data_IF_945179091928
#
_entry.id   IF_945179091928
#
_cell.length_a   1.000
_cell.length_b   1.000
_cell.length_c   1.000
_cell.angle_alpha   90.00
_cell.angle_beta   90.00
_cell.angle_gamma   90.00
#
_symmetry.space_group_name_H-M   'P 1'
#
loop_
_entity.id
_entity.type
_entity.pdbx_description
1 polymer ?
#
# COMPACT_ATOMS: atom_id res chain seq x y z
N UNK A 1 -5.62 -6.48 25.52
CA UNK A 1 -5.19 -6.76 23.76
C UNK A 1 -5.95 -5.62 22.82
N UNK A 2 -5.91 -4.05 22.50
CA UNK A 2 -6.51 -3.91 21.19
C UNK A 2 -6.01 -4.83 19.94
N UNK A 3 -7.45 -5.06 19.32
CA UNK A 3 -7.36 -5.60 17.93
C UNK A 3 -7.00 -5.07 16.75
N UNK A 4 -5.70 -5.28 16.61
CA UNK A 4 -4.71 -4.57 15.43
C UNK A 4 -5.19 -5.09 14.06
N UNK A 5 -6.44 -5.79 13.55
CA UNK A 5 -6.34 -5.98 12.32
C UNK A 5 -7.44 -6.38 11.84
N UNK A 6 -8.26 -5.92 10.73
CA UNK A 6 -8.65 -6.38 9.64
C UNK A 6 -8.40 -6.41 7.94
N UNK A 7 -8.35 -7.49 7.39
CA UNK A 7 -7.67 -7.24 6.59
C UNK A 7 -8.95 -6.49 5.82
N UNK A 8 -8.96 -5.48 5.02
CA UNK A 8 -9.68 -4.96 4.07
C UNK A 8 -8.81 -3.99 3.28
N UNK A 9 -7.31 -4.06 3.09
CA UNK A 9 -6.64 -3.16 2.61
C UNK A 9 -5.71 -4.22 1.42
N UNK A 10 -6.20 -3.47 0.11
CA UNK A 10 -4.89 -3.76 -0.92
C UNK A 10 -3.54 -4.11 -1.21
N UNK A 11 -3.28 -3.38 -0.12
CA UNK A 11 -1.77 -3.21 0.25
C UNK A 11 -1.14 -3.73 1.49
N UNK A 12 -1.96 -4.42 2.24
CA UNK A 12 -1.09 -4.82 3.40
C UNK A 12 -0.50 -6.25 3.40
N UNK A 13 0.78 -6.16 3.49
CA UNK A 13 1.66 -7.33 3.69
C UNK A 13 1.86 -7.18 5.05
N UNK A 14 0.65 -7.92 5.78
CA UNK A 14 0.83 -7.69 7.57
C UNK A 14 1.92 -8.21 8.22
N UNK A 15 2.77 -9.29 7.64
CA UNK A 15 3.23 -10.32 7.82
C UNK A 15 4.60 -9.13 8.16
N UNK A 16 5.27 -8.62 6.89
CA UNK A 16 6.03 -7.71 6.82
C UNK A 16 6.38 -6.72 7.66
N UNK A 17 5.16 -6.07 8.02
CA UNK A 17 5.05 -4.95 9.34
C UNK A 17 5.49 -5.24 10.91
N UNK A 18 3.98 -6.99 10.68
CA UNK A 18 4.79 -7.67 12.01
C UNK A 18 6.17 -8.03 12.22
N UNK A 19 6.38 -8.79 11.44
CA UNK A 19 8.02 -9.23 11.86
C UNK A 19 8.99 -8.11 11.87
N UNK A 20 8.53 -6.69 11.05
CA UNK A 20 9.22 -5.02 11.13
C UNK A 20 9.23 -5.01 13.02
N UNK A 21 8.19 -4.87 13.28
CA UNK A 21 7.58 -4.94 14.54
C UNK A 21 8.47 -5.86 15.75
N UNK A 22 8.84 -6.92 15.78
CA UNK A 22 9.24 -8.12 15.55
C UNK A 22 10.98 -7.77 16.33
N UNK A 23 11.89 -7.80 15.09
CA UNK A 23 12.81 -7.57 15.12
C UNK A 23 13.36 -5.99 15.68
N UNK A 24 12.44 -5.21 15.70
CA UNK A 24 12.55 -3.74 17.10
C UNK A 24 11.74 -3.83 17.92
N UNK A 25 11.67 -4.22 18.79
CA UNK A 25 11.79 -4.40 20.33
C UNK A 25 11.74 -3.47 20.78
N UNK A 26 10.74 -2.40 21.55
CA UNK A 26 10.59 -1.19 22.05
C UNK A 26 10.08 -0.23 20.77
N UNK A 27 10.32 -0.19 19.97
CA UNK A 27 10.24 0.92 18.84
C UNK A 27 8.95 1.32 18.53
N UNK A 28 8.03 0.75 19.08
CA UNK A 28 6.25 0.57 18.81
C UNK A 28 5.66 2.23 18.74
N UNK A 29 6.56 2.65 19.49
CA UNK A 29 5.97 4.44 19.60
C UNK A 29 6.42 5.17 18.31
N UNK A 30 7.74 4.87 18.09
CA UNK A 30 8.84 5.41 16.79
C UNK A 30 8.23 5.22 15.51
N UNK A 31 7.82 3.55 15.51
CA UNK A 31 7.21 3.70 13.90
C UNK A 31 5.74 3.67 14.26
N UNK A 32 4.81 4.17 15.03
CA UNK A 32 3.66 4.81 14.87
C UNK A 32 3.77 5.85 14.56
N UNK A 33 4.45 6.67 15.12
CA UNK A 33 5.27 8.47 14.99
C UNK A 33 5.64 8.27 13.08
N UNK A 34 6.10 7.43 12.85
CA UNK A 34 6.72 7.73 11.13
C UNK A 34 5.18 7.32 10.36
N UNK A 35 4.53 6.22 10.76
CA UNK A 35 3.24 6.24 10.12
C UNK A 35 2.32 7.23 10.33
N UNK A 36 2.08 7.94 11.30
CA UNK A 36 1.61 8.91 11.97
C UNK A 36 1.90 10.43 10.87
N UNK A 37 2.85 10.94 10.92
CA UNK A 37 3.74 11.85 9.67
C UNK A 37 3.55 11.45 8.52
N UNK A 38 3.40 9.83 7.92
CA UNK A 38 3.00 9.66 6.23
C UNK A 38 1.59 9.78 6.28
N UNK A 39 0.79 9.93 7.05
CA UNK A 39 -0.22 9.75 7.26
C UNK A 39 -0.85 10.90 6.95
N UNK A 40 -0.47 12.56 8.03
CA UNK A 40 -0.77 13.29 7.88
C UNK A 40 -0.36 14.11 7.05
N UNK A 41 1.03 13.82 5.97
CA UNK A 41 1.31 14.55 4.44
C UNK A 41 1.62 13.37 4.02
N UNK A 42 0.72 12.64 3.36
CA UNK A 42 0.90 11.84 2.19
C UNK A 42 1.85 12.57 0.85
N UNK A 43 2.70 11.42 0.47
CA UNK A 43 3.53 12.25 -0.56
C UNK A 43 4.60 12.86 0.53
N UNK A 44 4.65 13.14 2.12
CA UNK A 44 6.19 13.84 2.09
C UNK A 44 7.24 13.15 1.47
N UNK A 45 8.70 14.39 1.83
CA UNK A 45 9.61 13.67 1.30
C UNK A 45 10.55 12.71 2.16
N UNK A 46 10.81 11.78 1.94
CA UNK A 46 11.92 11.21 2.77
C UNK A 46 13.07 11.37 3.80
N UNK A 47 13.77 12.28 2.71
CA UNK A 47 14.51 13.37 3.31
C UNK A 47 14.23 14.45 4.54
N UNK A 48 13.06 14.75 4.39
CA UNK A 48 12.18 15.59 5.23
C UNK A 48 11.91 14.74 7.14
N UNK A 49 11.20 13.50 6.69
CA UNK A 49 10.59 12.80 7.54
C UNK A 49 12.12 12.09 8.32
N UNK A 50 12.69 11.58 7.59
CA UNK A 50 14.57 10.53 8.00
C UNK A 50 15.08 11.67 9.28
N UNK A 51 14.85 13.03 9.19
CA UNK A 51 15.59 14.09 10.18
C UNK A 51 14.54 13.92 11.33
N UNK A 52 13.26 13.77 10.96
CA UNK A 52 12.69 13.43 12.37
C UNK A 52 12.69 12.10 13.30
N UNK A 53 12.85 10.82 11.87
CA UNK A 53 12.86 10.07 12.34
C UNK A 53 13.75 8.81 11.56
N UNK A 54 14.48 8.36 11.80
CA UNK A 54 15.56 7.74 10.76
C UNK A 54 14.75 6.15 10.26
N UNK A 55 13.81 5.32 11.13
CA UNK A 55 13.35 3.95 11.16
C UNK A 55 12.26 4.50 9.83
N UNK A 56 11.81 6.26 8.95
CA UNK A 56 12.04 5.80 7.60
C UNK A 56 12.19 5.23 6.84
N UNK A 57 13.45 4.87 6.78
CA UNK A 57 14.34 3.93 5.94
C UNK A 57 14.38 2.98 5.90
N UNK A 58 14.01 2.02 7.46
CA UNK A 58 14.19 0.95 7.20
C UNK A 58 12.75 0.46 6.31
N UNK A 59 11.64 1.09 7.12
CA UNK A 59 10.35 1.12 6.67
C UNK A 59 10.10 1.09 5.05
N UNK A 60 10.73 1.56 4.94
CA UNK A 60 11.01 2.08 3.11
C UNK A 60 11.65 0.93 2.51
N UNK A 61 12.56 0.79 3.20
CA UNK A 61 13.41 -0.67 2.28
C UNK A 61 12.97 -2.16 2.98
N UNK A 62 11.80 -2.32 3.68
CA UNK A 62 11.45 -3.53 3.85
C UNK A 62 9.63 -3.29 3.16
N UNK A 63 9.99 -2.36 2.30
CA UNK A 63 8.58 -1.78 1.49
C UNK A 63 7.01 -1.69 2.09
N UNK A 64 7.78 -1.71 3.42
CA UNK A 64 5.98 -1.38 4.15
C UNK A 64 5.52 0.41 3.90
N UNK A 65 6.45 1.23 3.81
CA UNK A 65 5.86 2.52 3.49
C UNK A 65 6.11 2.44 1.85
N UNK A 66 5.64 2.67 0.81
CA UNK A 66 5.92 3.26 -0.76
C UNK A 66 6.43 4.05 -0.82
N UNK A 67 7.67 4.52 -1.52
CA UNK A 67 8.55 5.55 -1.69
C UNK A 67 8.45 5.79 -3.01
N UNK A 68 7.61 6.36 -3.98
CA UNK A 68 7.85 6.60 -5.24
C UNK A 68 8.96 7.52 -5.20
N UNK A 69 9.41 7.42 -6.56
CA UNK A 69 10.58 8.94 -6.54
C UNK A 69 10.88 9.86 -7.73
N UNK A 70 10.59 10.68 -7.89
CA UNK A 70 10.63 11.42 -9.35
C UNK A 70 11.73 12.24 -9.13
N UNK A 71 12.44 12.31 -10.35
CA UNK A 71 13.84 12.57 -11.08
C UNK A 71 13.49 13.87 -11.99
N UNK A 72 14.08 14.83 -11.37
CA UNK A 72 13.78 16.29 -11.92
C UNK A 72 15.05 17.25 -12.07
N UNK A 73 15.11 18.08 -12.32
CA UNK A 73 16.37 19.74 -12.59
C UNK A 73 16.43 19.62 -11.17
N UNK A 74 15.91 19.56 -10.14
CA UNK A 74 16.08 19.49 -8.70
C UNK A 74 17.20 18.62 -8.13
N UNK A 75 16.76 17.68 -8.70
CA UNK A 75 17.37 16.03 -9.00
C UNK A 75 16.58 15.20 -8.34
N UNK A 76 16.79 13.70 -7.76
CA UNK A 76 15.85 12.94 -7.56
C UNK A 76 15.24 12.97 -5.97
N UNK A 77 14.29 13.07 -5.86
CA UNK A 77 13.37 13.03 -4.58
C UNK A 77 12.08 11.80 -4.22
N UNK A 78 12.26 11.15 -3.67
CA UNK A 78 11.27 9.69 -2.85
C UNK A 78 10.49 10.34 -1.89
N UNK A 79 8.87 10.07 -2.24
CA UNK A 79 8.23 10.73 -1.41
C UNK A 79 7.27 9.74 -0.75
N UNK A 80 7.07 9.91 0.48
CA UNK A 80 6.78 8.42 1.63
C UNK A 80 5.25 8.54 2.03
N UNK A 81 4.28 6.96 1.46
CA UNK A 81 3.25 6.91 1.41
C UNK A 81 2.78 5.47 2.30
N UNK A 82 2.14 6.30 3.48
CA UNK A 82 1.80 4.91 4.37
C UNK A 82 0.43 4.27 3.88
N UNK A 83 0.33 3.10 4.39
CA UNK A 83 -0.85 2.04 3.67
C UNK A 83 -1.85 2.96 3.97
N UNK A 84 -2.82 3.07 2.09
CA UNK A 84 -3.75 3.71 2.29
C UNK A 84 -5.29 2.76 1.61
N UNK A 85 -6.31 3.05 2.99
CA UNK A 85 -8.02 2.58 2.30
C UNK A 85 -7.95 3.03 1.21
N UNK A 86 -8.70 1.49 0.07
CA UNK A 86 -9.29 2.23 -0.79
C UNK A 86 -9.90 0.62 -1.54
N UNK A 87 -10.52 0.79 -2.35
CA UNK A 87 -11.24 0.40 -3.31
C UNK A 87 -11.06 -0.39 -4.81
N UNK A 88 -10.15 0.51 -4.69
CA UNK A 88 -9.62 0.59 -6.25
C UNK A 88 -8.68 -0.70 -6.05
N UNK A 89 -8.34 -1.20 -7.36
CA UNK A 89 -7.22 -1.81 -7.67
C UNK A 89 -5.63 -1.50 -7.50
N UNK A 90 -4.85 -1.97 -6.76
CA UNK A 90 -3.64 -1.56 -6.46
C UNK A 90 -3.01 -0.65 -7.90
N UNK A 91 -3.35 -1.15 -9.42
CA UNK A 91 -2.73 -0.17 -9.91
C UNK A 91 -3.24 1.54 -10.10
N UNK A 92 -4.31 1.31 -9.38
CA UNK A 92 -4.77 2.46 -9.45
C UNK A 92 -4.18 3.48 -8.57
N UNK A 93 -3.90 2.77 -7.50
CA UNK A 93 -3.54 3.04 -5.94
C UNK A 93 -2.02 3.80 -6.29
N UNK A 94 -1.05 2.66 -7.05
CA UNK A 94 0.06 3.04 -7.37
C UNK A 94 0.37 4.20 -8.66
N UNK A 95 -1.10 4.42 -9.59
CA UNK A 95 -0.82 5.73 -10.27
C UNK A 95 -1.36 6.93 -9.00
N UNK A 96 -2.25 6.93 -8.27
CA UNK A 96 -2.69 7.85 -7.25
C UNK A 96 -1.26 8.60 -7.01
N UNK A 97 -0.54 7.62 -6.02
CA UNK A 97 0.73 8.06 -5.61
C UNK A 97 1.44 8.67 -6.66
N UNK A 98 2.01 7.98 -7.95
CA UNK A 98 3.00 9.00 -8.70
C UNK A 98 2.30 10.24 -9.16
N UNK A 99 1.49 10.49 -9.42
CA UNK A 99 0.63 11.68 -9.49
C UNK A 99 0.75 12.61 -8.48
N UNK A 100 0.61 12.51 -7.10
CA UNK A 100 0.78 13.03 -6.21
C UNK A 100 2.14 13.33 -5.76
N UNK A 101 2.91 12.58 -5.72
CA UNK A 101 4.70 12.80 -5.93
C UNK A 101 5.18 13.82 -6.79
N UNK A 102 4.78 13.79 -8.01
CA UNK A 102 4.95 15.20 -9.17
C UNK A 102 4.45 16.13 -8.76
N UNK A 103 3.34 16.22 -7.63
CA UNK A 103 2.83 17.23 -7.56
C UNK A 103 3.56 17.74 -6.47
N UNK A 104 3.98 16.88 -5.52
CA UNK A 104 4.84 17.31 -4.32
C UNK A 104 6.03 17.84 -4.53
N UNK A 105 7.03 17.00 -5.87
CA UNK A 105 7.92 17.42 -6.11
C UNK A 105 7.84 18.85 -6.59
N UNK A 106 6.55 19.78 -6.88
CA UNK A 106 6.36 21.30 -7.63
C UNK A 106 6.13 21.87 -6.87
N UNK A 107 5.95 21.53 -5.36
CA UNK A 107 5.65 22.46 -4.21
C UNK A 107 7.49 22.74 -3.15
N UNK A 108 8.23 21.84 -3.57
CA UNK A 108 8.72 21.83 -2.78
C UNK A 108 10.91 21.83 -3.48
N UNK A 109 10.71 21.30 -4.46
CA UNK A 109 11.94 20.93 -5.01
C UNK A 109 11.93 21.64 -6.57
N UNK A 110 10.88 22.22 -7.52
CA UNK A 110 10.81 22.84 -8.58
C UNK A 110 11.96 24.13 -8.58
N UNK A 111 12.49 24.44 -9.19
CA UNK A 111 13.30 25.70 -9.83
C UNK A 111 12.98 26.52 -10.04
N UNK A 112 11.67 26.32 -10.57
CA UNK A 112 11.43 27.34 -11.80
C UNK A 112 10.19 28.15 -11.20
N UNK A 113 9.06 26.86 -11.18
CA UNK A 113 7.35 27.22 -10.46
C UNK A 113 7.21 26.78 -9.26
N UNK A 114 7.18 27.42 -8.03
CA UNK A 114 6.76 26.35 -7.09
C UNK A 114 5.14 26.69 -6.82
N UNK A 115 4.75 25.17 -6.88
CA UNK A 115 3.36 24.90 -6.37
C UNK A 115 2.72 25.26 -4.81
N UNK A 116 2.22 26.22 -4.96
CA UNK A 116 1.97 26.82 -3.48
C UNK A 116 0.60 25.95 -2.99
N UNK A 117 -0.32 25.49 -3.28
CA UNK A 117 -1.54 24.29 -3.19
C UNK A 117 -2.00 22.85 -4.47
N UNK A 118 -0.87 22.00 -3.57
CA UNK A 118 -1.12 20.51 -4.15
C UNK A 118 -2.19 20.59 -4.79
N UNK A 119 -3.47 20.81 -4.00
CA UNK A 119 -4.73 20.60 -4.30
C UNK A 119 -5.43 21.06 -5.43
N UNK A 120 -5.10 22.50 -5.71
CA UNK A 120 -5.95 23.19 -6.39
C UNK A 120 -4.95 22.40 -7.95
N UNK A 121 -3.83 22.15 -7.83
CA UNK A 121 -2.84 21.48 -8.89
C UNK A 121 -4.02 20.16 -9.59
N UNK A 122 -3.94 19.12 -8.66
CA UNK A 122 -4.92 17.97 -8.80
C UNK A 122 -6.12 18.19 -8.88
N UNK A 123 -6.86 18.91 -8.94
CA UNK A 123 -8.70 19.58 -9.11
C UNK A 123 -8.39 19.86 -10.73
N UNK A 124 -7.53 21.00 -10.64
CA UNK A 124 -6.80 21.06 -11.95
C UNK A 124 -6.81 20.21 -12.85
N UNK A 125 -6.11 18.77 -12.73
CA UNK A 125 -5.67 18.04 -14.07
C UNK A 125 -7.04 17.24 -13.68
N UNK A 126 -7.76 17.19 -12.59
CA UNK A 126 -8.98 16.54 -13.19
C UNK A 126 -9.87 17.16 -13.57
N UNK A 127 -10.47 18.25 -13.47
CA UNK A 127 -10.99 19.22 -14.33
C UNK A 127 -10.76 19.13 -15.86
N UNK A 128 -9.42 19.67 -16.09
CA UNK A 128 -9.14 20.67 -17.36
C UNK A 128 -8.51 19.42 -18.12
N UNK A 129 -7.94 18.09 -17.52
CA UNK A 129 -7.47 17.06 -18.15
C UNK A 129 -5.60 17.57 -18.46
N UNK A 130 -5.26 18.46 -18.08
CA UNK A 130 -4.15 19.22 -17.84
C UNK A 130 -3.45 19.73 -17.01
N UNK A 131 -2.19 20.19 -16.60
CA UNK A 131 -1.35 20.71 -16.03
C UNK A 131 -0.07 21.51 -16.83
N UNK A 132 -0.15 22.81 -16.55
CA UNK A 132 1.03 23.66 -17.12
C UNK A 132 0.08 24.48 -17.94
N UNK A 133 -1.18 25.28 -17.39
CA UNK A 133 -1.91 26.16 -18.09
C UNK A 133 -1.18 27.00 -18.83
N UNK A 134 -0.13 27.55 -18.32
CA UNK A 134 1.18 28.46 -18.63
C UNK A 134 1.98 26.91 -18.79
N UNK A 135 2.60 26.48 -20.60
CA UNK A 135 3.73 26.06 -20.03
C UNK A 135 5.12 26.07 -19.19
N UNK A 136 5.87 24.57 -19.11
CA UNK A 136 7.19 25.57 -18.69
C UNK A 136 7.93 23.83 -18.55
N UNK A 137 9.65 24.14 -19.00
CA UNK A 137 10.46 23.46 -19.28
C UNK A 137 10.45 22.34 -17.86
N UNK A 138 10.23 22.50 -16.60
CA UNK A 138 10.37 21.35 -15.89
C UNK A 138 9.14 20.45 -16.05
N UNK A 139 7.80 20.75 -16.64
CA UNK A 139 6.95 19.46 -16.78
C UNK A 139 7.80 18.16 -16.89
N UNK A 140 8.43 18.62 -18.32
CA UNK A 140 8.61 16.99 -19.30
C UNK A 140 9.47 16.28 -18.24
N UNK A 141 10.48 16.77 -17.08
CA UNK A 141 10.68 15.26 -16.20
C UNK A 141 10.13 15.18 -14.97
N UNK A 142 9.43 16.66 -14.73
CA UNK A 142 8.69 16.15 -13.53
C UNK A 142 7.45 15.26 -13.79
N UNK A 143 6.61 14.81 -14.82
CA UNK A 143 5.30 14.62 -14.77
C UNK A 143 5.89 13.31 -15.92
N UNK A 144 7.37 12.82 -16.15
CA UNK A 144 7.96 11.69 -17.11
C UNK A 144 7.11 10.88 -16.22
N UNK A 145 7.60 10.29 -14.77
CA UNK A 145 7.01 8.83 -14.29
C UNK A 145 5.49 8.60 -14.18
N UNK A 146 4.48 9.77 -14.37
CA UNK A 146 3.28 9.57 -14.57
C UNK A 146 3.55 9.43 -16.43
N UNK A 147 3.75 9.71 -16.88
CA UNK A 147 3.64 9.32 -18.59
C UNK A 147 3.59 8.16 -18.71
N UNK A 148 5.01 7.70 -18.34
CA UNK A 148 5.19 6.72 -18.35
C UNK A 148 4.22 5.04 -17.68
N UNK A 149 3.96 5.50 -16.59
CA UNK A 149 2.94 4.76 -16.03
C UNK A 149 1.15 4.52 -16.90
N UNK A 150 1.21 5.19 -17.92
CA UNK A 150 0.53 5.38 -18.50
C UNK A 150 -1.10 6.30 -18.52
N UNK A 151 -0.76 7.14 -17.12
CA UNK A 151 -1.01 8.72 -16.72
C UNK A 151 -1.50 9.50 -17.76
N UNK A 152 -0.75 9.67 -18.61
CA UNK A 152 -1.00 10.76 -19.57
C UNK A 152 0.34 10.77 -20.44
N UNK A 153 0.11 12.09 -21.01
CA UNK A 153 1.82 12.14 -22.26
C UNK A 153 2.05 13.35 -21.76
N UNK A 154 3.67 14.03 -22.11
CA UNK A 154 3.73 15.39 -22.02
C UNK A 154 3.74 16.14 -23.76
N UNK A 155 2.67 17.24 -23.71
CA UNK A 155 2.77 17.94 -25.19
C UNK A 155 3.78 19.00 -25.16
N UNK A 156 4.29 19.04 -26.16
CA UNK A 156 5.32 20.00 -26.28
C UNK A 156 4.65 21.66 -26.74
N UNK A 157 4.11 22.73 -26.33
CA UNK A 157 4.47 23.88 -26.60
C UNK A 157 5.22 24.87 -26.66
N UNK A 158 5.83 24.84 -27.90
CA UNK A 158 6.56 26.56 -28.47
C UNK A 158 8.09 26.04 -27.44
N UNK A 159 8.49 25.33 -27.28
CA UNK A 159 10.12 25.06 -26.27
C UNK A 159 9.42 24.93 -25.53
N UNK A 160 8.45 24.56 -24.72
CA UNK A 160 8.10 24.36 -23.08
C UNK A 160 6.89 23.03 -23.03
N UNK A 161 6.61 22.51 -22.24
CA UNK A 161 6.38 21.57 -21.88
C UNK A 161 4.87 21.66 -21.25
N UNK A 162 3.47 20.48 -21.39
CA UNK A 162 2.20 20.69 -20.93
C UNK A 162 2.68 19.10 -20.00
N UNK A 163 1.88 18.72 -19.39
CA UNK A 163 1.62 17.59 -19.31
C UNK A 163 -0.52 17.19 -19.31
N UNK A 164 -0.69 16.28 -20.25
CA UNK A 164 -2.57 15.92 -20.31
C UNK A 164 -2.47 14.86 -19.85
N UNK A 165 -3.47 14.47 -19.32
CA UNK A 165 -3.98 12.93 -19.03
C UNK A 165 -4.63 12.75 -20.10
N UNK A 166 -4.37 11.27 -20.29
CA UNK A 166 -5.15 10.05 -20.76
C UNK A 166 -6.75 9.75 -19.78
N UNK A 167 -7.84 10.14 -21.14
CA UNK A 167 -9.13 10.49 -20.18
C UNK A 167 -9.92 9.02 -20.25
N UNK A 168 -9.32 7.69 -19.60
CA UNK A 168 -9.85 7.32 -19.11
C UNK A 168 -10.30 6.87 -17.67
N UNK A 169 -10.83 5.83 -17.62
CA UNK A 169 -11.63 5.95 -15.43
C UNK A 169 -11.00 5.49 -14.51
N UNK A 170 -9.81 4.68 -15.28
CA UNK A 170 -8.50 4.32 -14.53
C UNK A 170 -7.62 5.50 -13.98
N UNK A 171 -7.38 6.39 -14.79
CA UNK A 171 -6.28 7.48 -14.65
C UNK A 171 -7.58 8.54 -14.15
N UNK A 172 -8.75 8.64 -14.19
CA UNK A 172 -9.66 9.57 -14.05
C UNK A 172 -9.82 9.26 -12.00
N UNK A 173 -10.27 7.99 -11.77
CA UNK A 173 -9.68 7.61 -10.30
C UNK A 173 -8.50 7.51 -10.28
N UNK A 174 -7.39 7.60 -10.33
CA UNK A 174 -6.18 8.12 -9.67
C UNK A 174 -6.26 9.08 -9.50
N UNK A 175 -6.51 10.22 -10.49
CA UNK A 175 -6.42 11.61 -9.92
C UNK A 175 -7.37 12.08 -8.75
N UNK A 176 -8.85 11.17 -8.80
CA UNK A 176 -9.74 11.11 -7.58
C UNK A 176 -8.60 11.03 -6.32
N UNK A 177 -8.48 9.82 -6.43
CA UNK A 177 -7.91 8.82 -5.47
C UNK A 177 -6.41 9.97 -4.86
N UNK A 178 -5.84 10.67 -5.37
CA UNK A 178 -4.70 11.18 -5.18
C UNK A 178 -5.00 12.79 -4.68
N UNK A 179 -6.27 12.87 -5.14
CA UNK A 179 -7.08 14.00 -4.77
C UNK A 179 -7.41 14.06 -3.06
N UNK A 180 -7.99 12.77 -2.93
CA UNK A 180 -8.43 12.17 -1.29
C UNK A 180 -7.64 12.08 -0.48
N UNK A 181 -6.30 11.28 -0.98
CA UNK A 181 -4.72 11.21 -0.15
C UNK A 181 -4.66 12.38 0.09
N UNK A 182 -4.29 13.59 -0.34
CA UNK A 182 -3.58 14.85 -0.08
C UNK A 182 -4.78 15.57 0.56
N UNK A 183 -5.80 15.53 0.86
CA UNK A 183 -7.02 16.11 1.61
C UNK A 183 -7.24 15.28 2.58
N UNK A 184 -5.96 14.38 3.66
CA UNK A 184 -6.13 13.69 4.01
C UNK A 184 -7.69 12.52 4.16
N UNK A 185 -8.08 12.66 3.24
CA UNK A 185 -10.05 11.58 3.15
C UNK A 185 -9.05 10.77 2.83
N UNK A 186 -9.11 9.31 3.64
CA UNK A 186 -9.63 8.35 3.23
C UNK A 186 -10.36 7.72 2.59
N UNK A 187 -10.51 7.56 1.47
CA UNK A 187 -12.09 6.34 1.39
C UNK A 187 -12.25 5.35 1.92
N UNK A 188 -13.04 5.83 3.15
CA UNK A 188 -13.62 5.04 3.41
C UNK A 188 -15.00 4.67 3.12
N UNK A 189 -15.13 3.00 2.72
CA UNK A 189 -16.40 2.36 2.34
C UNK A 189 -16.85 2.67 3.84
N UNK A 190 -18.12 3.58 4.12
CA UNK A 190 -19.10 4.21 4.52
C UNK A 190 -20.13 2.87 5.04
N UNK A 191 -20.00 2.18 6.01
CA UNK A 191 -21.79 1.24 6.73
C UNK A 191 -21.11 -0.27 6.99
N UNK A 192 -20.09 -1.02 6.61
CA UNK A 192 -19.90 -2.30 6.87
C UNK A 192 -19.12 -2.52 8.13
N UNK A 193 -18.45 -1.85 8.99
CA UNK A 193 -17.84 -2.07 10.66
C UNK A 193 -18.85 -1.19 11.30
N UNK A 194 -20.04 -1.70 11.71
CA UNK A 194 -21.06 -1.86 12.89
C UNK A 194 -19.38 -2.20 14.10
N UNK A 195 -19.68 -0.53 14.78
CA UNK A 195 -19.04 -0.76 16.15
C UNK A 195 -20.88 -1.17 16.65
N UNK A 196 -21.56 -1.98 17.23
CA UNK A 196 -22.48 -1.91 18.03
C UNK A 196 -21.86 -1.97 19.37
N UNK A 197 -22.43 -1.58 20.51
CA UNK A 197 -22.18 -2.07 22.06
C UNK A 197 -22.22 -3.44 22.30
N UNK A 198 -22.93 -4.35 21.30
CA UNK A 198 -22.97 -5.56 20.91
C UNK A 198 -21.22 -6.36 20.73
N UNK A 199 -20.36 -5.81 20.16
CA UNK A 199 -19.50 -6.40 20.20
C UNK A 199 -18.51 -6.88 21.41
N UNK A 200 -18.80 -5.40 22.26
CA UNK A 200 -18.14 -5.27 23.73
C UNK A 200 -18.32 -6.15 24.10
N UNK A 201 -19.84 -6.97 24.29
CA UNK A 201 -19.76 -8.49 25.11
C UNK A 201 -19.47 -9.27 24.97
N UNK A 202 -19.10 -10.08 23.21
CA UNK A 202 -18.74 -11.12 23.24
C UNK A 202 -16.87 -11.45 23.35
N UNK A 203 -16.43 -9.98 23.69
CA UNK A 203 -14.96 -9.95 24.24
C UNK A 203 -14.69 -9.85 25.62
N UNK A 204 -15.91 -9.93 26.76
CA UNK A 204 -16.07 -9.97 28.13
C UNK A 204 -16.18 -11.22 28.71
N UNK A 205 -16.48 -12.56 28.00
CA UNK A 205 -17.09 -13.96 28.02
C UNK A 205 -16.10 -15.09 27.77
N UNK A 206 -14.85 -14.42 26.70
CA UNK A 206 -14.06 -15.72 26.82
C UNK A 206 -13.07 -15.53 27.44
N UNK A 207 -12.80 -16.58 28.67
CA UNK A 207 -11.75 -17.34 29.40
C UNK A 207 -10.37 -17.39 27.99
N UNK A 208 -9.44 -17.24 28.32
CA UNK A 208 -7.87 -17.07 27.60
C UNK A 208 -7.82 -18.56 26.70
N UNK A 209 -8.18 -18.65 25.93
CA UNK A 209 -7.77 -20.27 24.99
C UNK A 209 -8.32 -20.04 23.66
N UNK A 210 -7.73 -19.35 22.40
CA UNK A 210 -8.21 -19.86 21.18
C UNK A 210 -8.81 -19.47 20.40
N UNK A 211 -8.83 -18.98 19.24
CA UNK A 211 -9.50 -18.66 18.39
C UNK A 211 -10.82 -19.51 18.27
N UNK A 212 -11.75 -18.67 18.06
CA UNK A 212 -13.36 -18.63 18.03
C UNK A 212 -13.58 -19.21 16.78
N UNK A 213 -13.55 -20.35 15.81
CA UNK A 213 -14.58 -20.01 14.83
C UNK A 213 -16.18 -20.34 15.38
N UNK A 214 -16.91 -19.49 14.40
CA UNK A 214 -18.76 -19.97 14.70
C UNK A 214 -18.81 -20.97 15.13
N UNK A 215 -19.96 -21.30 16.28
CA UNK A 215 -20.10 -22.98 16.41
C UNK A 215 -20.83 -23.31 15.26
N UNK A 216 -21.15 -22.47 14.62
CA UNK A 216 -22.18 -23.41 13.29
C UNK A 216 -21.12 -24.61 12.79
N UNK A 217 -19.64 -23.56 12.44
CA UNK A 217 -18.94 -24.14 11.63
C UNK A 217 -18.36 -25.30 12.45
N UNK A 218 -18.52 -25.26 13.74
CA UNK A 218 -17.45 -26.45 14.94
C UNK A 218 -18.14 -27.74 14.73
N UNK A 219 -19.60 -27.82 14.86
CA UNK A 219 -20.13 -28.79 14.70
C UNK A 219 -20.05 -29.74 13.32
N UNK A 220 -20.07 -28.30 12.19
CA UNK A 220 -19.98 -28.97 10.77
C UNK A 220 -18.76 -29.67 10.72
N UNK A 221 -17.26 -28.88 11.17
CA UNK A 221 -16.29 -29.68 10.86
C UNK A 221 -15.88 -30.92 11.68
N UNK A 222 -16.41 -30.95 12.90
CA UNK A 222 -16.56 -32.16 13.61
C UNK A 222 -17.41 -33.04 13.06
N UNK A 223 -18.51 -33.07 12.37
CA UNK A 223 -19.39 -33.80 11.24
C UNK A 223 -18.36 -34.24 10.41
N UNK A 224 -18.28 -33.37 9.51
CA UNK A 224 -17.01 -33.72 8.88
C UNK A 224 -15.61 -34.70 8.68
N UNK A 225 -15.19 -34.25 10.02
CA UNK A 225 -13.84 -34.82 10.45
C UNK A 225 -13.90 -36.25 11.21
N UNK A 226 -15.32 -36.65 11.71
CA UNK A 226 -15.93 -37.42 12.19
C UNK A 226 -15.96 -38.41 11.19
N UNK A 227 -16.53 -38.12 10.04
CA UNK A 227 -17.48 -39.19 9.05
C UNK A 227 -16.24 -39.19 7.79
N UNK A 228 -14.96 -38.27 7.99
CA UNK A 228 -13.84 -38.99 7.37
C UNK A 228 -13.37 -39.75 8.11
N UNK A 229 -13.29 -41.17 7.91
CA UNK A 229 -12.77 -42.26 8.26
C UNK A 229 -12.15 -42.46 6.86
N UNK A 230 -10.50 -42.25 6.72
CA UNK A 230 -9.83 -42.49 6.10
C UNK A 230 -9.95 -43.97 5.90
N UNK A 231 -10.26 -44.13 4.43
CA UNK A 231 -10.54 -45.53 3.73
C UNK A 231 -8.93 -46.10 4.03
N UNK A 232 -9.01 -47.54 4.76
CA UNK A 232 -8.05 -48.08 4.87
C UNK A 232 -7.49 -48.69 3.96
N UNK A 233 -8.14 -48.56 2.88
CA UNK A 233 -7.80 -49.31 1.11
C UNK A 233 -7.38 -48.78 0.64
N UNK A 234 -7.13 -47.15 0.39
CA UNK A 234 -6.81 -46.09 -0.56
C UNK A 234 -5.29 -46.13 -0.50
N UNK A 235 -4.82 -47.33 -1.18
CA UNK A 235 -3.33 -47.88 -1.33
C UNK A 235 -2.26 -46.42 -2.05
N UNK A 236 -3.16 -45.19 -2.66
CA UNK A 236 -2.33 -44.66 -3.10
C UNK A 236 -1.18 -43.72 -2.72
N UNK A 237 -1.99 -43.30 -1.07
CA UNK A 237 -1.33 -42.41 -0.21
C UNK A 237 -0.35 -43.11 0.49
N UNK A 238 0.18 -44.45 0.68
CA UNK A 238 1.11 -45.36 1.16
C UNK A 238 2.28 -45.53 0.45
N UNK A 239 1.79 -45.47 -0.61
CA UNK A 239 2.94 -45.27 -2.19
C UNK A 239 3.60 -43.83 -2.04
N UNK A 240 2.49 -43.27 -2.24
CA UNK A 240 3.56 -41.34 -2.64
C UNK A 240 4.02 -41.36 -1.24
N UNK A 241 4.08 -41.24 0.01
CA UNK A 241 4.61 -41.64 1.39
C UNK A 241 5.89 -42.14 1.46
N UNK A 242 5.92 -43.72 0.66
CA UNK A 242 7.10 -44.22 0.90
C UNK A 242 8.37 -43.68 -0.24
N UNK A 243 7.85 -43.35 -1.67
CA UNK A 243 8.47 -42.96 -2.47
C UNK A 243 8.91 -41.57 -2.38
N UNK A 244 8.38 -40.77 -1.83
CA UNK A 244 8.69 -39.75 -0.80
C UNK A 244 10.42 -39.56 0.37
N UNK A 245 10.25 -40.30 1.01
CA UNK A 245 11.00 -41.05 2.10
C UNK A 245 12.26 -41.42 1.82
N UNK A 246 12.11 -42.33 0.37
CA UNK A 246 13.36 -42.94 -0.39
C UNK A 246 14.16 -42.00 -0.69
N UNK A 247 13.25 -40.97 -1.63
CA UNK A 247 13.88 -39.90 -2.35
C UNK A 247 14.77 -38.98 -1.21
N UNK A 248 14.34 -38.71 -0.38
CA UNK A 248 15.01 -37.95 0.64
C UNK A 248 16.29 -38.76 1.13
N UNK A 249 16.08 -39.79 1.81
CA UNK A 249 17.24 -40.82 1.73
C UNK A 249 18.19 -41.17 0.57
N UNK A 250 17.96 -40.80 -0.41
CA UNK A 250 19.03 -40.62 -1.58
C UNK A 250 19.94 -39.42 -1.76
N UNK A 251 19.33 -38.36 -1.19
CA UNK A 251 19.67 -37.35 -1.32
C UNK A 251 20.31 -36.96 -0.46
N UNK A 252 21.29 -37.50 0.62
CA UNK A 252 21.98 -37.23 1.76
C UNK A 252 23.08 -38.09 1.62
N UNK A 253 23.12 -39.06 0.34
CA UNK A 253 24.30 -39.67 0.47
C UNK A 253 25.37 -39.45 -1.11
N UNK A 254 25.30 -38.02 -1.63
CA UNK A 254 25.78 -37.57 -2.68
C UNK A 254 26.10 -36.41 -2.18
N UNK A 255 26.50 -36.26 -0.81
CA UNK A 255 27.38 -35.00 0.20
C UNK A 255 28.02 -35.63 0.97
N UNK A 256 29.38 -35.94 0.17
CA UNK A 256 30.49 -36.05 0.84
C UNK A 256 31.40 -36.01 -0.35
#
# INVERSE_FOLDING_TARGET
>A
MPILYAPLFTEENPETLLNFIAKNPGAHQEIEAVFRAAKSHPGAPISTLEQTNPLVLELVNENILRAPAIVSSGGAQSFAFAPFKTTHPRAILEKARIILSCVRYGEGYSSITKISDPSAILKGLRDRKMIGRTPHSNIQSQYAAAANMGVGWIEPENGRFRFRLYDTEDNLAAVDLAIAMCSGQSEDVSSSLLLPAEVKGYFSRSEPGGLLLPEANRTRARGVIATRKLDPKTSTASRLGRALLDDLRGIHRVIK
#
